data_IF_118901508404
#
_entry.id   IF_118901508404
#
_cell.length_a   1.000
_cell.length_b   1.000
_cell.length_c   1.000
_cell.angle_alpha   90.00
_cell.angle_beta   90.00
_cell.angle_gamma   90.00
#
_symmetry.space_group_name_H-M   'P 1'
#
loop_
_entity.id
_entity.type
_entity.pdbx_description
1 polymer ?
#
# COMPACT_ATOMS: atom_id res chain seq x y z
N UNK A 1 -16.53 -0.63 38.92
CA UNK A 1 -17.63 -1.39 38.02
C UNK A 1 -17.35 -0.66 36.88
N UNK A 2 -16.70 -1.57 36.02
CA UNK A 2 -16.71 -1.18 34.44
C UNK A 2 -17.59 -0.54 33.47
N UNK A 3 -17.11 0.03 32.79
CA UNK A 3 -18.27 0.44 31.84
C UNK A 3 -18.86 -0.67 30.39
N UNK A 4 -17.62 -1.57 30.08
CA UNK A 4 -18.20 -2.84 29.67
C UNK A 4 -17.80 -4.14 30.12
N UNK A 5 -17.92 -4.94 30.03
CA UNK A 5 -17.11 -6.49 30.94
C UNK A 5 -17.63 -7.31 29.46
N UNK A 6 -16.91 -7.76 28.74
CA UNK A 6 -16.94 -9.43 27.58
C UNK A 6 -16.76 -10.27 28.42
N UNK A 7 -17.49 -11.33 28.49
CA UNK A 7 -17.36 -12.25 29.49
C UNK A 7 -16.82 -13.89 28.57
N UNK A 8 -16.38 -14.87 28.97
CA UNK A 8 -16.32 -15.80 29.12
C UNK A 8 -15.89 -16.28 27.49
N UNK A 9 -15.10 -15.36 27.42
CA UNK A 9 -14.56 -15.16 25.55
C UNK A 9 -13.01 -16.19 25.71
N UNK A 10 -12.84 -16.18 24.12
CA UNK A 10 -11.07 -17.31 24.27
C UNK A 10 -10.64 -15.97 24.04
N UNK A 11 -9.79 -15.28 24.74
CA UNK A 11 -8.41 -14.49 24.37
C UNK A 11 -7.41 -14.93 23.77
N UNK A 12 -7.60 -14.03 22.30
CA UNK A 12 -6.05 -14.19 21.74
C UNK A 12 -5.99 -12.65 21.41
N UNK A 13 -4.50 -12.39 21.97
CA UNK A 13 -4.47 -10.73 22.77
C UNK A 13 -3.32 -10.45 21.64
N UNK A 14 -2.40 -11.33 20.26
CA UNK A 14 -1.87 -10.57 19.75
C UNK A 14 -0.26 -11.18 20.01
N UNK A 15 -0.09 -11.21 21.12
CA UNK A 15 1.16 -11.18 22.01
C UNK A 15 2.24 -12.49 21.24
N UNK A 16 1.71 -13.40 20.82
CA UNK A 16 2.01 -14.25 20.13
C UNK A 16 1.93 -15.90 21.12
N UNK A 17 1.31 -15.96 22.16
CA UNK A 17 1.71 -16.88 23.28
C UNK A 17 -0.33 -17.32 23.08
N UNK A 18 -0.17 -19.04 23.53
CA UNK A 18 -1.22 -19.98 23.50
C UNK A 18 -2.82 -18.83 23.73
N UNK A 19 -4.15 -19.05 23.27
CA UNK A 19 -5.05 -18.44 23.64
C UNK A 19 -6.00 -18.92 25.06
N UNK A 20 -6.67 -18.61 25.62
CA UNK A 20 -6.89 -18.47 26.76
C UNK A 20 -8.19 -17.95 27.56
N UNK A 21 -8.94 -18.36 28.67
CA UNK A 21 -10.32 -18.15 28.54
C UNK A 21 -10.13 -16.95 29.70
N UNK A 22 -10.72 -15.74 29.51
CA UNK A 22 -11.09 -14.84 30.34
C UNK A 22 -11.77 -13.92 30.11
N UNK A 23 -12.19 -12.94 31.22
CA UNK A 23 -13.15 -11.94 31.00
C UNK A 23 -12.68 -10.83 30.41
N UNK A 24 -12.82 -9.82 29.56
CA UNK A 24 -12.09 -8.72 29.47
C UNK A 24 -12.75 -6.96 29.81
N UNK A 25 -12.67 -6.41 31.00
CA UNK A 25 -12.74 -5.30 31.50
C UNK A 25 -12.55 -4.04 30.95
N UNK A 26 -13.30 -3.17 30.48
CA UNK A 26 -12.56 -1.71 29.58
C UNK A 26 -14.06 -0.43 30.41
N UNK A 27 -13.23 0.51 30.42
CA UNK A 27 -13.27 1.84 31.26
C UNK A 27 -13.36 2.76 30.09
N UNK A 28 -13.79 3.64 29.28
CA UNK A 28 -13.52 4.00 28.59
C UNK A 28 -13.18 3.40 27.18
N UNK A 29 -12.31 4.71 26.32
CA UNK A 29 -11.46 3.58 25.24
C UNK A 29 -10.26 2.49 26.00
N UNK A 30 -10.33 2.14 27.23
CA UNK A 30 -8.97 1.64 28.00
C UNK A 30 -9.19 -0.05 28.59
N UNK A 31 -8.82 -0.61 28.06
CA UNK A 31 -8.67 -1.93 28.68
C UNK A 31 -7.97 -2.28 30.29
N UNK A 32 -8.77 -2.17 31.03
CA UNK A 32 -9.09 -2.14 32.52
C UNK A 32 -8.39 -3.51 33.09
N UNK A 33 -8.96 -4.30 32.81
CA UNK A 33 -8.57 -5.78 33.29
C UNK A 33 -8.81 -6.86 32.53
N UNK A 34 -8.08 -8.24 32.23
CA UNK A 34 -8.15 -8.83 31.34
C UNK A 34 -7.66 -10.39 32.40
N UNK A 35 -8.49 -11.20 32.26
CA UNK A 35 -8.93 -12.33 33.78
C UNK A 35 -10.26 -12.74 34.43
N UNK A 36 -10.02 -13.47 35.05
CA UNK A 36 -11.43 -13.76 36.25
C UNK A 36 -12.01 -11.85 36.58
N UNK A 37 -13.08 -11.65 36.10
CA UNK A 37 -13.55 -10.49 36.82
C UNK A 37 -15.74 -10.69 37.45
N UNK A 38 -15.25 -10.29 38.75
CA UNK A 38 -16.43 -10.65 39.27
C UNK A 38 -17.35 -9.74 39.60
N UNK A 39 -16.55 -8.51 39.37
CA UNK A 39 -17.17 -7.26 39.19
C UNK A 39 -18.58 -7.02 37.91
N UNK A 40 -19.72 -6.00 38.20
CA UNK A 40 -20.35 -6.23 36.81
C UNK A 40 -19.80 -4.82 36.26
N UNK A 41 -19.88 -5.11 34.83
CA UNK A 41 -20.07 -3.52 34.07
C UNK A 41 -21.44 -2.96 34.01
N UNK A 42 -21.19 -1.89 33.56
CA UNK A 42 -22.62 -1.09 32.92
C UNK A 42 -23.37 -1.65 31.86
N UNK A 43 -22.49 -2.38 30.79
CA UNK A 43 -22.92 -2.84 29.85
C UNK A 43 -21.90 -4.35 30.20
N UNK A 44 -22.97 -5.70 29.77
CA UNK A 44 -21.92 -7.03 29.08
C UNK A 44 -22.21 -7.61 28.53
N UNK A 45 -21.15 -8.58 27.62
CA UNK A 45 -21.78 -8.85 26.56
C UNK A 45 -20.75 -10.32 26.87
N UNK A 46 -21.62 -11.34 26.10
CA UNK A 46 -21.15 -12.75 26.72
C UNK A 46 -20.21 -13.46 25.56
N UNK A 47 -19.44 -13.50 25.78
CA UNK A 47 -18.87 -14.10 24.60
C UNK A 47 -18.06 -15.79 24.90
N UNK A 48 -19.37 -16.35 25.47
CA UNK A 48 -19.25 -18.13 25.44
C UNK A 48 -19.38 -18.27 23.76
N UNK A 49 -17.93 -19.41 23.53
CA UNK A 49 -17.67 -19.80 22.44
C UNK A 49 -16.93 -18.85 20.96
N UNK A 50 -16.89 -17.79 21.52
CA UNK A 50 -16.35 -16.55 20.49
C UNK A 50 -15.14 -16.35 21.07
N UNK A 51 -14.48 -15.72 20.33
CA UNK A 51 -12.57 -15.32 20.36
C UNK A 51 -12.98 -13.56 20.47
N UNK A 52 -12.15 -13.29 21.53
CA UNK A 52 -12.19 -12.33 21.82
C UNK A 52 -10.81 -11.31 21.28
N UNK A 53 -10.75 -11.29 20.57
CA UNK A 53 -9.13 -9.84 20.20
C UNK A 53 -9.10 -8.41 20.27
N UNK A 54 -8.22 -8.32 20.14
CA UNK A 54 -7.74 -6.47 19.19
C UNK A 54 -8.33 -7.07 17.98
N UNK A 55 -9.17 -5.25 17.78
CA UNK A 55 -9.00 -4.90 16.31
C UNK A 55 -8.26 -5.68 15.78
N UNK A 56 -8.07 -5.65 13.87
CA UNK A 56 -7.24 -6.00 13.11
C UNK A 56 -6.56 -4.77 12.46
N UNK A 57 -5.14 -4.90 12.49
CA UNK A 57 -4.49 -3.73 11.79
C UNK A 57 -4.01 -4.08 10.27
N UNK A 58 -4.74 -3.06 9.50
CA UNK A 58 -4.26 -3.15 7.60
C UNK A 58 -2.75 -2.46 7.68
N UNK A 59 -2.18 -3.30 7.61
CA UNK A 59 -0.74 -2.36 7.53
C UNK A 59 -0.42 -2.02 5.82
N UNK A 60 -1.11 -2.37 5.08
CA UNK A 60 -0.71 -2.33 4.05
C UNK A 60 -2.18 -1.62 3.05
N UNK A 61 -2.06 -0.18 2.90
CA UNK A 61 -4.09 -0.08 1.84
C UNK A 61 -3.26 1.66 1.60
N UNK A 62 -4.23 1.64 0.78
CA UNK A 62 -3.80 2.88 -0.41
C UNK A 62 -5.20 3.82 -0.44
N UNK A 63 -5.78 3.67 1.05
CA UNK A 63 -6.61 4.72 1.66
C UNK A 63 -6.65 6.06 1.92
N UNK A 64 -5.27 6.90 1.33
CA UNK A 64 -5.03 7.87 1.26
C UNK A 64 -5.63 9.20 0.57
N UNK A 65 -6.40 8.48 -0.50
CA UNK A 65 -7.30 9.30 -0.69
C UNK A 65 -8.96 8.99 -0.58
N UNK A 66 -9.22 7.50 -0.35
CA UNK A 66 -10.39 7.03 -0.31
C UNK A 66 -11.00 7.99 1.50
N UNK A 67 -10.10 7.83 2.19
CA UNK A 67 -10.20 8.67 3.30
C UNK A 67 -11.13 10.03 3.57
N UNK A 68 -11.52 10.74 2.30
CA UNK A 68 -11.79 11.80 1.97
C UNK A 68 -13.33 11.78 1.57
N UNK A 69 -13.84 10.73 0.92
CA UNK A 69 -14.75 10.36 0.60
C UNK A 69 -16.24 9.09 1.09
N UNK A 70 -14.79 8.39 2.01
CA UNK A 70 -15.06 7.13 2.82
C UNK A 70 -14.68 6.93 4.22
N UNK A 71 -14.36 8.04 4.74
CA UNK A 71 -13.71 8.12 6.18
C UNK A 71 -13.91 6.95 7.42
N UNK A 72 -15.42 6.58 7.31
CA UNK A 72 -15.08 5.50 7.89
C UNK A 72 -14.84 3.91 7.73
N UNK A 73 -13.77 4.01 6.32
CA UNK A 73 -12.91 3.00 6.02
C UNK A 73 -14.16 1.60 5.91
N UNK A 74 -14.98 2.11 5.17
CA UNK A 74 -16.23 1.15 4.78
C UNK A 74 -15.28 -0.43 4.18
N UNK A 75 -16.25 -1.73 4.23
CA UNK A 75 -15.28 -2.65 4.04
C UNK A 75 -14.39 -3.13 4.62
N UNK A 76 -13.15 -2.31 5.41
CA UNK A 76 -12.34 -2.45 6.03
C UNK A 76 -12.50 -2.81 7.73
N UNK A 77 -13.86 -1.94 7.88
CA UNK A 77 -13.90 -1.71 9.62
C UNK A 77 -15.64 -3.29 9.49
N UNK A 78 -15.87 -3.29 8.63
CA UNK A 78 -16.76 -4.78 8.26
C UNK A 78 -16.54 -5.82 8.62
N UNK A 79 -15.02 -6.08 8.38
CA UNK A 79 -14.46 -7.34 8.49
C UNK A 79 -13.22 -6.92 9.88
N UNK A 80 -13.66 -5.85 10.66
CA UNK A 80 -12.83 -5.81 12.25
C UNK A 80 -11.78 -5.45 11.93
N UNK A 81 -11.38 -4.47 10.96
CA UNK A 81 -10.11 -3.18 10.83
C UNK A 81 -10.79 -2.50 11.63
N UNK A 82 -9.86 -2.02 12.97
CA UNK A 82 -9.78 -1.05 13.34
C UNK A 82 -8.85 -0.05 13.41
N UNK A 83 -8.06 -0.21 12.56
CA UNK A 83 -6.58 0.45 12.11
C UNK A 83 -6.43 0.21 11.04
N UNK A 84 -5.98 1.69 10.04
CA UNK A 84 -5.36 1.32 8.49
C UNK A 84 -4.12 1.98 8.42
N UNK A 85 -3.03 1.37 7.71
CA UNK A 85 -2.22 2.10 7.40
C UNK A 85 -1.82 2.60 5.95
N UNK A 86 -1.91 3.85 5.66
CA UNK A 86 -1.82 4.16 4.65
C UNK A 86 -0.25 4.76 3.74
N UNK A 87 -0.39 5.42 2.99
CA UNK A 87 1.16 6.04 2.38
C UNK A 87 1.86 5.01 1.59
N UNK A 88 1.18 3.79 1.65
CA UNK A 88 2.41 2.35 1.48
C UNK A 88 3.16 2.54 -0.39
N UNK A 89 3.98 1.79 -0.55
CA UNK A 89 4.69 2.13 -1.85
C UNK A 89 5.26 3.44 -2.49
N UNK A 90 5.66 4.41 -1.45
CA UNK A 90 5.49 5.43 -1.72
C UNK A 90 5.10 6.59 -2.19
N UNK A 91 3.32 6.21 -1.73
CA UNK A 91 2.54 6.72 -2.28
C UNK A 91 1.76 7.76 -1.14
N UNK A 92 1.71 8.97 -1.26
CA UNK A 92 1.21 9.72 -0.26
C UNK A 92 0.34 11.03 -0.87
N UNK A 93 -0.39 11.39 -0.42
CA UNK A 93 -1.34 13.26 -0.98
C UNK A 93 0.24 14.27 -0.19
N UNK A 94 0.72 14.21 0.70
CA UNK A 94 1.43 15.06 1.24
C UNK A 94 3.12 14.41 1.77
N UNK A 95 3.95 15.35 2.30
CA UNK A 95 4.14 16.71 1.59
C UNK A 95 3.38 16.94 -0.09
N UNK A 96 3.28 18.56 -0.18
CA UNK A 96 2.94 19.52 -1.36
C UNK A 96 1.75 19.97 -1.39
N UNK A 97 1.92 21.65 -1.97
CA UNK A 97 1.31 22.36 -2.50
C UNK A 97 -0.03 21.66 -3.39
N UNK A 98 -0.72 23.21 -2.94
CA UNK A 98 -2.14 23.02 -4.00
C UNK A 98 -1.63 23.21 -5.52
N UNK A 99 -0.48 23.75 -5.90
CA UNK A 99 0.16 23.57 -7.54
C UNK A 99 0.49 23.01 -7.57
N UNK A 100 0.98 21.93 -7.37
CA UNK A 100 1.61 20.31 -7.06
C UNK A 100 0.61 19.05 -7.25
N UNK A 101 -0.21 19.33 -6.70
CA UNK A 101 -1.40 18.38 -6.49
C UNK A 101 -1.65 17.42 -7.62
N UNK A 102 -1.68 18.09 -8.67
CA UNK A 102 -1.46 16.92 -9.82
C UNK A 102 -0.98 16.03 -10.47
N UNK A 103 0.49 16.83 -10.17
CA UNK A 103 1.64 15.46 -10.17
C UNK A 103 1.73 14.69 -9.05
N UNK A 104 1.40 15.00 -7.58
CA UNK A 104 1.38 13.79 -6.85
C UNK A 104 0.33 13.24 -6.96
N UNK A 105 -0.53 13.53 -7.33
CA UNK A 105 -2.27 12.22 -7.50
C UNK A 105 -1.51 11.60 -8.62
N UNK A 106 -0.81 11.86 -10.07
CA UNK A 106 -0.65 11.24 -10.82
C UNK A 106 0.34 10.36 -10.63
N UNK A 107 1.26 10.09 -9.38
CA UNK A 107 1.77 9.03 -9.09
C UNK A 107 0.83 7.83 -8.21
N UNK A 108 -0.26 8.11 -7.96
CA UNK A 108 -1.56 6.83 -7.49
C UNK A 108 -2.46 6.04 -8.19
N UNK A 109 -2.77 7.53 -8.80
CA UNK A 109 -4.12 7.00 -10.17
C UNK A 109 -3.98 5.14 -10.58
N UNK A 110 -2.79 5.79 -11.78
CA UNK A 110 -2.66 4.18 -12.38
C UNK A 110 -1.79 3.15 -11.08
N UNK A 111 -1.10 3.73 -10.35
CA UNK A 111 -0.58 2.16 -9.68
C UNK A 111 -1.23 1.65 -8.81
N UNK A 112 -2.21 2.32 -8.09
CA UNK A 112 -3.37 1.67 -7.45
C UNK A 112 -4.47 1.92 -8.21
N UNK A 113 -5.21 1.98 -9.33
CA UNK A 113 -6.24 1.90 -9.95
C UNK A 113 -6.86 2.57 -9.30
N UNK A 114 -6.89 4.25 -9.13
CA UNK A 114 -7.72 4.69 -8.37
C UNK A 114 -8.60 6.02 -9.25
N UNK A 115 -9.47 6.17 -9.50
CA UNK A 115 -10.25 7.25 -10.44
C UNK A 115 -9.73 8.65 -10.06
N UNK A 116 -9.01 9.18 -10.81
CA UNK A 116 -8.83 10.59 -10.84
C UNK A 116 -10.42 11.87 -10.85
N UNK A 117 -11.08 11.41 -11.55
CA UNK A 117 -12.31 12.04 -11.18
C UNK A 117 -12.79 12.03 -9.55
N UNK A 118 -13.05 10.99 -8.89
CA UNK A 118 -13.09 10.37 -7.79
C UNK A 118 -12.27 11.51 -7.07
N UNK A 119 -11.07 11.38 -6.91
CA UNK A 119 -9.88 12.11 -6.13
C UNK A 119 -10.44 13.60 -6.27
N UNK A 120 -10.41 14.52 -7.59
CA UNK A 120 -10.70 15.40 -8.05
C UNK A 120 -12.04 16.15 -7.41
N UNK A 121 -13.16 15.21 -6.97
CA UNK A 121 -14.42 15.27 -6.75
C UNK A 121 -14.45 15.52 -5.21
N UNK A 122 -13.78 14.59 -4.53
CA UNK A 122 -13.40 14.28 -2.76
C UNK A 122 -12.31 15.59 -1.76
N UNK A 123 -11.50 15.33 -2.56
CA UNK A 123 -10.07 16.23 -2.11
C UNK A 123 -10.22 17.65 -1.90
N UNK A 124 -10.40 18.51 -0.86
CA UNK A 124 -10.01 19.67 -0.59
C UNK A 124 -8.62 19.73 -0.49
N UNK A 125 -7.19 20.44 -1.47
CA UNK A 125 -6.49 20.23 -0.91
C UNK A 125 -5.51 21.62 0.11
N UNK A 126 -6.08 21.61 1.46
CA UNK A 126 -6.17 22.31 2.54
C UNK A 126 -4.40 22.17 3.14
N UNK A 127 -3.85 21.52 2.46
CA UNK A 127 -2.45 21.52 3.18
C UNK A 127 -1.21 21.44 2.28
N UNK A 128 0.03 21.75 3.03
CA UNK A 128 1.81 21.62 1.76
C UNK A 128 2.35 20.90 2.96
N UNK A 129 2.28 20.97 3.93
CA UNK A 129 3.29 20.16 4.87
C UNK A 129 2.49 18.52 5.44
N UNK A 130 3.38 17.40 5.41
CA UNK A 130 3.02 16.11 6.05
C UNK A 130 2.54 16.42 7.66
N UNK A 131 2.34 17.59 8.39
CA UNK A 131 2.16 17.52 9.59
C UNK A 131 0.16 18.11 9.19
N UNK A 132 0.38 19.09 8.16
CA UNK A 132 -0.97 19.62 8.22
C UNK A 132 -2.25 18.42 7.49
N UNK A 133 -1.58 17.67 6.15
CA UNK A 133 -2.40 16.57 5.87
C UNK A 133 -2.60 15.60 7.02
N UNK A 134 -2.38 15.22 7.95
CA UNK A 134 -2.54 14.69 8.95
C UNK A 134 -3.96 15.64 9.75
N UNK A 135 -3.57 16.76 10.57
CA UNK A 135 -4.40 17.53 10.86
C UNK A 135 -5.77 17.31 10.24
N UNK A 136 -5.96 17.50 8.60
CA UNK A 136 -6.99 17.42 7.84
C UNK A 136 -7.33 16.22 7.90
N UNK A 137 -6.65 14.83 8.21
CA UNK A 137 -6.94 13.54 8.18
C UNK A 137 -7.96 13.29 9.57
N UNK A 138 -7.41 14.08 10.89
CA UNK A 138 -7.81 13.90 11.39
C UNK A 138 -9.05 14.59 12.27
N UNK A 139 -9.63 15.01 11.65
CA UNK A 139 -10.67 15.96 11.59
C UNK A 139 -12.13 15.46 11.23
N UNK A 140 -11.81 14.17 10.25
CA UNK A 140 -12.65 13.82 9.33
C UNK A 140 -13.72 12.77 10.20
N UNK A 141 -15.11 12.63 9.92
CA UNK A 141 -15.28 11.48 10.94
C UNK A 141 -15.71 10.20 10.99
N UNK A 142 -14.30 9.87 11.59
CA UNK A 142 -13.83 8.03 10.80
C UNK A 142 -14.08 7.49 12.18
N UNK A 143 -14.58 6.24 11.43
CA UNK A 143 -15.18 4.85 12.22
C UNK A 143 -13.62 3.99 12.72
N UNK A 144 -13.03 3.85 11.82
CA UNK A 144 -11.64 3.32 12.35
C UNK A 144 -10.45 4.19 12.54
N UNK A 145 -8.91 4.01 12.97
CA UNK A 145 -8.55 4.90 13.10
C UNK A 145 -7.06 4.97 11.81
N UNK A 146 -6.77 5.41 11.48
CA UNK A 146 -5.58 5.87 10.15
C UNK A 146 -4.20 6.16 11.05
N UNK A 147 -3.65 5.30 10.33
CA UNK A 147 -1.84 5.67 10.41
C UNK A 147 -1.34 6.29 9.04
N UNK A 148 -0.55 7.05 8.90
CA UNK A 148 0.52 6.89 7.58
C UNK A 148 1.82 7.35 7.78
N UNK A 149 2.09 6.70 6.84
CA UNK A 149 3.66 6.72 6.08
C UNK A 149 4.05 7.99 5.44
N UNK A 150 5.11 8.94 4.79
CA UNK A 150 5.32 9.55 4.22
C UNK A 150 6.24 8.63 3.03
N UNK A 151 5.61 9.07 1.69
CA UNK A 151 5.74 8.21 0.57
C UNK A 151 6.89 8.87 -0.12
N UNK A 152 7.44 8.42 -1.03
CA UNK A 152 8.58 8.71 -1.39
C UNK A 152 8.64 9.36 -2.49
N UNK A 153 7.46 9.17 -3.49
CA UNK A 153 7.16 9.99 -4.56
C UNK A 153 6.61 11.17 -4.11
N UNK A 154 5.76 11.35 -3.73
CA UNK A 154 5.46 12.40 -2.76
C UNK A 154 6.08 13.32 -2.72
N UNK A 155 7.27 13.11 -1.63
CA UNK A 155 8.65 13.68 -1.18
C UNK A 155 9.18 14.33 -1.89
N UNK A 156 9.37 13.30 -3.31
CA UNK A 156 10.25 13.91 -4.47
C UNK A 156 9.85 14.61 -5.35
N UNK A 157 8.56 14.71 -5.53
CA UNK A 157 7.56 15.38 -6.14
C UNK A 157 7.32 17.09 -5.62
N UNK A 158 7.12 17.23 -4.13
CA UNK A 158 7.74 18.30 -3.40
C UNK A 158 8.67 18.76 -3.61
N UNK A 159 9.70 18.35 -3.66
CA UNK A 159 11.07 18.66 -3.34
C UNK A 159 11.37 19.41 -4.51
N UNK A 160 11.95 18.49 -5.61
CA UNK A 160 12.23 18.73 -7.14
C UNK A 160 11.42 19.05 -8.45
N UNK A 161 9.57 19.09 -7.71
CA UNK A 161 8.52 19.25 -9.03
C UNK A 161 8.62 18.28 -10.13
N UNK A 162 8.71 19.08 -11.55
CA UNK A 162 8.72 18.21 -12.67
C UNK A 162 9.79 17.49 -13.06
N UNK A 163 11.01 17.91 -12.47
CA UNK A 163 12.36 16.65 -12.56
C UNK A 163 12.09 15.72 -11.21
N UNK A 164 11.10 15.60 -10.65
CA UNK A 164 10.95 13.88 -9.80
C UNK A 164 11.35 12.99 -10.71
N UNK A 165 10.01 13.25 -12.14
CA UNK A 165 9.78 12.10 -13.10
C UNK A 165 11.12 11.97 -13.89
N UNK A 166 12.28 12.41 -14.36
CA UNK A 166 12.87 12.61 -15.28
C UNK A 166 14.45 12.32 -14.54
N UNK A 167 15.01 12.92 -13.51
CA UNK A 167 16.08 13.29 -12.92
C UNK A 167 16.19 12.48 -11.24
N UNK A 168 17.81 12.06 -11.58
CA UNK A 168 18.32 12.04 -9.89
C UNK A 168 18.22 13.20 -9.11
N UNK A 169 17.92 13.11 -7.85
CA UNK A 169 18.23 14.34 -6.71
C UNK A 169 19.41 14.79 -6.71
N UNK A 170 19.74 16.16 -6.66
CA UNK A 170 20.76 16.80 -6.18
C UNK A 170 21.50 16.51 -4.86
N UNK A 171 22.74 16.98 -4.48
CA UNK A 171 22.74 16.65 -2.67
C UNK A 171 21.82 17.57 -2.28
N UNK A 172 21.40 19.10 -2.98
CA UNK A 172 20.31 20.15 -2.08
C UNK A 172 19.04 19.58 -2.18
N UNK A 173 18.40 19.01 -3.29
CA UNK A 173 17.39 18.06 -3.14
C UNK A 173 17.42 17.06 -1.93
N UNK A 174 18.70 16.31 -2.10
CA UNK A 174 18.34 15.23 -0.96
C UNK A 174 18.28 16.20 0.80
N UNK A 175 19.25 17.02 0.97
CA UNK A 175 19.25 17.80 2.48
C UNK A 175 17.40 18.00 2.30
N UNK A 176 17.01 18.53 1.21
CA UNK A 176 16.00 18.78 1.72
C UNK A 176 14.46 17.99 2.00
N UNK A 177 14.73 16.69 1.19
CA UNK A 177 13.90 15.15 1.42
C UNK A 177 14.34 15.17 2.26
N UNK A 178 15.60 15.14 3.10
CA UNK A 178 16.03 14.92 4.75
C UNK A 178 15.41 15.21 5.40
N UNK A 179 15.13 17.05 5.29
CA UNK A 179 14.14 17.78 6.30
C UNK A 179 12.75 17.50 6.48
N UNK A 180 12.24 17.45 5.17
CA UNK A 180 10.72 17.11 5.30
C UNK A 180 10.52 15.41 5.56
N UNK A 181 11.33 14.61 5.64
CA UNK A 181 11.13 13.25 6.12
C UNK A 181 11.32 12.97 7.98
N UNK A 182 12.26 14.13 8.32
CA UNK A 182 12.32 14.35 9.52
C UNK A 182 11.20 15.27 10.26
N UNK A 183 10.69 16.14 9.59
CA UNK A 183 9.37 17.20 9.84
C UNK A 183 8.15 15.71 9.78
N UNK A 184 7.55 15.42 9.11
CA UNK A 184 7.20 14.17 9.09
C UNK A 184 6.71 13.30 9.72
N UNK A 185 8.08 12.83 10.64
CA UNK A 185 8.33 11.65 11.81
C UNK A 185 7.93 12.32 13.11
N UNK A 186 8.37 13.80 13.04
CA UNK A 186 7.82 14.49 14.00
C UNK A 186 6.41 14.91 14.47
N UNK A 187 5.91 14.94 13.14
CA UNK A 187 4.21 15.10 13.01
C UNK A 187 3.64 14.07 13.40
N UNK A 188 4.07 12.64 13.26
CA UNK A 188 3.88 11.64 13.60
C UNK A 188 3.65 10.37 12.47
N UNK A 189 4.25 10.84 11.29
CA UNK A 189 4.19 9.64 10.60
C UNK A 189 4.43 8.36 10.83
N UNK A 190 4.66 6.99 10.48
CA UNK A 190 4.85 5.98 11.32
C UNK A 190 5.88 5.58 10.59
N UNK A 191 6.43 6.06 9.37
CA UNK A 191 7.36 5.41 8.51
C UNK A 191 7.41 5.94 7.33
N UNK A 192 8.40 5.31 6.80
CA UNK A 192 8.67 5.90 5.02
C UNK A 192 8.92 5.25 4.27
N UNK A 193 8.35 5.03 3.19
CA UNK A 193 8.08 4.14 2.09
C UNK A 193 8.15 4.13 1.24
N UNK A 194 8.67 3.49 -0.09
CA UNK A 194 9.27 3.90 -1.69
C UNK A 194 9.07 2.60 -2.24
N UNK A 195 9.15 3.13 -3.93
CA UNK A 195 8.66 1.73 -5.10
C UNK A 195 9.81 2.33 -5.38
N UNK A 196 10.35 1.12 -6.02
CA UNK A 196 11.13 0.71 -7.04
C UNK A 196 10.62 -0.11 -8.12
N UNK A 197 9.58 -0.28 -8.14
CA UNK A 197 8.62 -1.33 -9.28
C UNK A 197 8.54 -0.45 -10.41
N UNK A 198 8.52 -1.18 -11.02
CA UNK A 198 8.87 -0.61 -12.73
C UNK A 198 6.76 -0.63 -13.95
N UNK A 199 6.29 -1.63 -12.47
CA UNK A 199 4.66 -2.08 -12.43
C UNK A 199 4.56 -0.35 -12.34
N UNK A 200 5.07 0.56 -11.47
CA UNK A 200 4.20 1.61 -11.03
C UNK A 200 4.53 2.68 -11.41
N UNK A 201 3.29 3.52 -12.95
CA UNK A 201 3.12 4.56 -13.62
C UNK A 201 2.60 4.99 -13.52
N UNK A 202 3.28 6.47 -14.12
CA UNK A 202 1.61 7.83 -14.61
C UNK A 202 0.83 6.92 -15.33
N UNK A 203 -0.19 7.87 -15.35
CA UNK A 203 -1.51 7.82 -16.20
C UNK A 203 -1.12 7.93 -17.53
N UNK A 204 -1.66 7.11 -18.58
CA UNK A 204 -1.68 7.25 -20.21
C UNK A 204 -1.74 8.77 -20.14
N UNK A 205 -1.64 9.35 -21.27
CA UNK A 205 -0.51 8.72 -22.32
C UNK A 205 0.83 9.18 -21.98
N UNK A 206 1.01 9.54 -20.56
CA UNK A 206 2.62 9.86 -20.07
C UNK A 206 3.55 8.40 -20.11
N UNK A 207 2.55 7.46 -19.24
CA UNK A 207 3.11 5.91 -18.55
C UNK A 207 4.28 5.96 -18.47
N UNK A 208 5.21 7.33 -18.12
CA UNK A 208 7.00 7.25 -17.45
C UNK A 208 6.35 6.62 -16.06
N UNK A 209 7.64 6.05 -15.38
CA UNK A 209 7.85 5.12 -13.98
C UNK A 209 6.86 6.77 -12.97
N UNK A 210 6.66 6.50 -11.73
CA UNK A 210 6.47 6.92 -10.64
C UNK A 210 7.70 7.68 -10.35
N UNK A 211 7.67 8.89 -9.26
CA UNK A 211 8.79 9.70 -9.01
C UNK A 211 10.19 8.77 -8.11
N UNK A 212 9.49 7.61 -7.52
CA UNK A 212 10.14 7.49 -6.57
C UNK A 212 11.08 6.20 -7.43
N UNK A 213 11.03 6.06 -8.51
CA UNK A 213 11.70 4.54 -9.40
C UNK A 213 12.45 5.39 -10.26
N UNK A 214 12.98 6.96 -10.24
CA UNK A 214 13.82 7.75 -10.41
C UNK A 214 14.82 7.86 -9.55
N UNK A 215 14.59 7.18 -8.32
CA UNK A 215 15.58 7.53 -6.99
C UNK A 215 17.20 6.67 -7.28
N UNK A 216 18.22 6.87 -7.25
CA UNK A 216 18.80 5.95 -6.88
C UNK A 216 19.32 5.39 -5.75
N UNK A 217 19.56 3.82 -5.72
CA UNK A 217 20.06 3.33 -4.27
C UNK A 217 20.80 3.96 -2.62
N UNK A 218 21.66 4.70 -3.53
CA UNK A 218 21.97 5.67 -2.42
C UNK A 218 21.41 6.76 -2.32
N UNK A 219 20.56 7.39 -2.81
CA UNK A 219 18.99 8.29 -2.19
C UNK A 219 18.54 7.87 -0.83
N UNK A 220 18.16 6.19 -1.56
CA UNK A 220 16.98 5.58 -0.37
C UNK A 220 17.51 5.33 0.48
N UNK A 221 18.87 4.68 0.31
CA UNK A 221 19.50 4.50 1.55
C UNK A 221 19.73 5.10 2.47
N UNK A 222 19.99 6.50 2.27
CA UNK A 222 20.76 7.92 2.79
C UNK A 222 18.91 8.03 3.88
N UNK A 223 18.22 8.00 3.24
CA UNK A 223 16.90 8.03 3.57
C UNK A 223 16.39 7.64 4.80
N UNK A 224 16.76 6.16 4.39
CA UNK A 224 16.27 5.09 5.87
C UNK A 224 17.35 4.89 6.95
N UNK A 225 18.63 5.26 6.87
CA UNK A 225 19.59 5.96 7.47
C UNK A 225 19.45 6.47 8.68
N UNK A 226 18.77 7.65 7.77
CA UNK A 226 18.35 8.80 8.53
C UNK A 226 17.86 8.89 9.27
N UNK A 227 16.29 7.99 9.01
CA UNK A 227 15.44 7.41 9.65
C UNK A 227 15.86 6.67 10.98
N UNK A 228 16.60 5.61 10.13
CA UNK A 228 17.32 5.11 11.68
C UNK A 228 17.68 5.68 12.92
N UNK A 229 18.20 6.60 13.00
CA UNK A 229 19.63 7.24 13.57
C UNK A 229 18.42 7.73 14.31
N UNK A 230 16.95 8.50 14.26
CA UNK A 230 16.01 8.66 15.06
C UNK A 230 15.41 7.65 16.17
N UNK A 231 15.74 6.48 15.47
CA UNK A 231 15.34 5.29 16.85
C UNK A 231 13.93 5.18 16.45
N UNK A 232 12.92 5.63 15.41
CA UNK A 232 11.56 5.65 15.11
C UNK A 232 11.18 4.93 13.38
N UNK A 233 10.43 5.04 13.15
CA UNK A 233 9.82 4.30 11.99
C UNK A 233 10.13 2.90 11.45
N UNK A 234 9.22 3.17 10.64
CA UNK A 234 9.08 1.49 9.23
C UNK A 234 9.73 1.70 8.03
N UNK A 235 10.52 1.13 7.01
CA UNK A 235 10.45 1.61 6.01
C UNK A 235 9.85 0.39 5.07
N UNK A 236 9.04 0.54 4.27
CA UNK A 236 8.12 -0.32 3.54
C UNK A 236 8.10 0.00 2.05
N UNK A 237 8.62 -1.20 1.77
CA UNK A 237 9.23 -1.75 0.53
C UNK A 237 8.95 -2.13 -0.83
N UNK A 238 7.86 -1.24 -1.83
CA UNK A 238 7.55 -1.55 -2.86
C UNK A 238 8.69 -2.36 -4.03
N UNK A 239 9.44 -3.58 -3.82
CA UNK A 239 10.49 -3.91 -4.43
C UNK A 239 10.36 -4.15 -6.04
N UNK A 240 11.85 -3.45 -6.36
CA UNK A 240 12.32 -3.84 -7.99
C UNK A 240 11.75 -5.06 -8.33
N UNK A 241 11.36 -4.75 -10.30
CA UNK A 241 11.33 -6.66 -10.41
C UNK A 241 12.13 -7.42 -10.06
N UNK A 242 13.56 -7.46 -10.53
CA UNK A 242 14.46 -8.18 -9.87
C UNK A 242 14.24 -9.10 -8.88
N UNK A 243 13.81 -8.35 -8.16
CA UNK A 243 13.40 -9.00 -7.13
C UNK A 243 12.46 -10.69 -6.95
N UNK A 244 12.16 -10.76 -8.31
CA UNK A 244 11.02 -11.99 -8.70
C UNK A 244 11.56 -12.16 -9.61
N UNK A 245 12.88 -11.69 -10.17
CA UNK A 245 13.03 -13.15 -11.26
C UNK A 245 13.38 -14.29 -11.40
N UNK A 246 13.03 -15.11 -12.48
CA UNK A 246 13.38 -16.16 -12.44
C UNK A 246 15.13 -16.46 -12.09
N UNK A 247 15.94 -15.82 -12.48
CA UNK A 247 17.11 -16.00 -12.13
C UNK A 247 17.92 -15.89 -10.43
N UNK A 248 18.21 -17.12 -9.97
CA UNK A 248 18.52 -16.95 -8.26
C UNK A 248 19.79 -15.43 -7.95
N UNK A 249 20.77 -15.51 -9.04
CA UNK A 249 21.30 -14.48 -9.10
C UNK A 249 21.78 -13.37 -9.16
N UNK A 250 20.42 -12.79 -9.76
CA UNK A 250 19.72 -11.39 -10.18
C UNK A 250 19.08 -10.98 -8.78
N UNK A 251 18.26 -12.42 -8.25
CA UNK A 251 17.44 -11.89 -6.70
C UNK A 251 18.07 -11.98 -5.97
N UNK A 252 19.92 -12.69 -5.95
CA UNK A 252 20.54 -12.27 -4.66
C UNK A 252 20.70 -11.08 -4.61
N UNK A 253 21.67 -10.27 -5.89
CA UNK A 253 21.64 -8.83 -5.43
C UNK A 253 21.31 -8.35 -5.02
N UNK A 254 19.56 -7.96 -5.03
CA UNK A 254 18.67 -6.98 -5.05
C UNK A 254 18.33 -7.34 -3.27
N UNK A 255 18.49 -9.22 -2.91
CA UNK A 255 18.56 -9.50 -1.42
C UNK A 255 19.00 -8.61 -0.45
N UNK A 256 20.93 -8.87 -0.90
CA UNK A 256 21.74 -8.56 -0.19
C UNK A 256 21.92 -7.11 -0.43
N UNK A 257 21.94 -6.14 -0.39
CA UNK A 257 21.70 -4.98 -0.60
C UNK A 257 20.63 -4.25 0.64
N UNK A 258 19.03 -5.07 0.41
CA UNK A 258 18.54 -4.73 1.26
C UNK A 258 18.58 -5.17 2.61
N UNK A 259 19.39 -6.16 2.80
CA UNK A 259 19.89 -7.13 4.11
C UNK A 259 20.69 -6.00 4.02
N UNK A 260 21.64 -5.98 3.47
CA UNK A 260 22.56 -4.72 4.60
C UNK A 260 22.05 -2.94 4.74
N UNK A 261 21.35 -3.03 4.23
CA UNK A 261 20.56 -1.91 4.45
C UNK A 261 19.37 -2.24 5.67
N UNK A 262 19.05 -3.18 5.71
CA UNK A 262 18.18 -3.51 7.17
C UNK A 262 18.92 -3.35 8.26
N UNK A 263 20.43 -3.84 7.94
CA UNK A 263 21.47 -4.25 9.36
C UNK A 263 21.79 -2.99 9.72
N UNK A 264 22.08 -2.11 8.53
CA UNK A 264 22.98 -0.97 8.58
C UNK A 264 22.03 0.20 9.23
N UNK A 265 20.98 0.19 8.49
CA UNK A 265 19.51 1.14 9.29
C UNK A 265 19.24 0.73 10.64
N UNK A 266 19.05 -0.47 10.76
CA UNK A 266 18.74 -0.84 12.62
C UNK A 266 17.24 -0.81 12.36
N UNK A 267 16.64 -0.07 10.97
CA UNK A 267 15.15 0.26 10.47
C UNK A 267 14.30 -1.15 10.60
N UNK A 268 12.97 -1.53 11.02
CA UNK A 268 12.53 -2.52 10.45
C UNK A 268 11.58 -2.29 9.07
N UNK A 269 12.24 -3.15 8.57
CA UNK A 269 11.69 -3.21 6.73
C UNK A 269 10.40 -4.31 6.73
N UNK A 270 9.78 -3.87 5.65
CA UNK A 270 9.12 -4.61 5.56
C UNK A 270 8.35 -4.68 3.78
N UNK A 271 8.16 -5.40 2.98
CA UNK A 271 7.77 -5.52 1.42
C UNK A 271 6.76 -6.76 1.39
N UNK A 272 6.13 -6.92 0.15
CA UNK A 272 5.16 -7.79 -0.46
C UNK A 272 5.71 -9.31 -0.49
N UNK A 273 5.59 -10.38 0.17
CA UNK A 273 5.59 -11.52 -0.28
C UNK A 273 4.80 -12.26 -1.15
N UNK A 274 4.74 -12.13 -2.49
CA UNK A 274 3.14 -13.18 -2.92
C UNK A 274 3.64 -13.83 -3.21
N UNK A 275 2.55 -14.94 -2.56
CA UNK A 275 1.96 -16.38 -2.66
C UNK A 275 2.76 -17.40 -3.75
N UNK A 276 3.30 -17.89 -4.05
CA UNK A 276 3.33 -18.96 -5.70
C UNK A 276 4.25 -17.96 -6.83
N UNK A 277 4.86 -16.85 -5.52
CA UNK A 277 5.52 -16.21 -7.24
C UNK A 277 6.97 -16.45 -6.95
N UNK A 278 8.11 -16.62 -8.32
CA UNK A 278 9.46 -16.76 -8.37
C UNK A 278 10.19 -16.56 -7.31
N UNK A 279 10.63 -16.88 -6.17
CA UNK A 279 11.87 -16.10 -5.40
C UNK A 279 11.41 -16.35 -3.98
N UNK A 280 9.41 -16.88 -3.91
CA UNK A 280 9.13 -16.72 -2.16
C UNK A 280 10.19 -17.05 -1.29
N UNK A 281 10.46 -18.35 -1.63
CA UNK A 281 11.96 -19.02 -0.55
C UNK A 281 12.89 -18.36 -0.43
N UNK A 282 12.95 -17.76 -1.43
CA UNK A 282 14.41 -16.75 -0.98
C UNK A 282 13.94 -15.48 -0.43
N UNK A 283 13.00 -14.78 -0.44
CA UNK A 283 12.43 -13.66 -0.08
C UNK A 283 12.28 -14.45 1.54
N UNK A 284 11.42 -15.38 2.54
CA UNK A 284 11.70 -15.80 3.22
C UNK A 284 12.70 -16.53 4.11
N UNK A 285 14.14 -16.92 3.02
CA UNK A 285 15.58 -17.06 3.98
C UNK A 285 15.77 -15.86 4.19
N UNK A 286 15.46 -14.68 3.12
CA UNK A 286 15.70 -13.50 3.46
C UNK A 286 16.12 -12.56 4.95
N UNK A 287 14.25 -12.79 5.14
CA UNK A 287 13.68 -12.19 6.26
C UNK A 287 14.86 -12.92 7.52
N UNK A 288 14.88 -14.91 7.60
CA UNK A 288 15.96 -15.09 8.20
C UNK A 288 16.98 -14.91 8.89
N UNK A 289 17.88 -14.60 7.59
CA UNK A 289 19.02 -14.02 7.34
C UNK A 289 19.03 -12.61 8.20
N UNK A 290 18.03 -11.75 8.25
CA UNK A 290 18.29 -10.67 8.62
C UNK A 290 17.90 -10.90 10.21
N UNK A 291 17.44 -11.58 10.26
CA UNK A 291 17.08 -11.84 12.02
C UNK A 291 18.42 -12.45 12.56
N UNK A 292 19.15 -13.20 11.93
CA UNK A 292 20.16 -14.00 12.18
C UNK A 292 21.51 -12.94 12.56
N UNK A 293 21.32 -11.70 11.56
CA UNK A 293 22.50 -10.50 11.24
C UNK A 293 21.88 -9.19 12.27
N UNK A 294 20.73 -9.63 13.05
CA UNK A 294 20.31 -8.34 13.57
C UNK A 294 19.54 -7.71 13.44
N UNK A 295 19.21 -7.48 12.06
CA UNK A 295 18.23 -6.45 11.89
C UNK A 295 17.20 -7.13 11.48
N UNK A 296 15.78 -6.39 11.18
CA UNK A 296 14.27 -7.00 11.21
C UNK A 296 13.23 -6.14 10.25
N UNK A 297 13.42 -7.65 9.32
CA UNK A 297 12.83 -7.58 8.09
C UNK A 297 11.29 -8.50 8.64
N UNK A 298 9.49 -7.92 7.52
CA UNK A 298 8.53 -8.54 7.97
C UNK A 298 8.24 -8.87 6.07
N UNK A 299 7.70 -10.45 6.16
CA UNK A 299 6.83 -9.87 4.93
C UNK A 299 5.71 -10.15 5.09
N UNK A 300 5.29 -9.01 4.01
CA UNK A 300 3.60 -8.93 3.67
C UNK A 300 2.97 -9.64 2.83
N UNK A 301 1.96 -10.33 3.01
CA UNK A 301 0.68 -11.09 2.36
C UNK A 301 -0.52 -10.95 1.87
N UNK A 302 -0.92 -11.22 1.26
CA UNK A 302 -2.77 -11.11 1.58
C UNK A 302 -3.20 -12.35 2.38
N UNK A 303 -4.23 -12.17 3.01
CA UNK A 303 -5.62 -12.98 3.88
C UNK A 303 -6.48 -13.58 2.85
N UNK A 304 -6.58 -12.93 2.09
CA UNK A 304 -7.62 -13.85 0.58
C UNK A 304 -7.00 -13.79 -0.43
N UNK A 305 -7.32 -14.72 -1.46
CA UNK A 305 -7.63 -14.41 -3.01
C UNK A 305 -8.00 -12.88 -3.27
N UNK A 306 -7.08 -12.73 -4.26
CA UNK A 306 -7.36 -10.96 -4.77
C UNK A 306 -8.45 -11.26 -5.65
N UNK A 307 -9.60 -10.65 -5.98
CA UNK A 307 -10.76 -11.06 -6.84
C UNK A 307 -10.72 -9.55 -7.44
N UNK A 308 -10.83 -9.30 -8.93
CA UNK A 308 -10.77 -7.89 -9.61
C UNK A 308 -12.02 -7.68 -10.24
N UNK A 309 -13.09 -6.40 -10.30
CA UNK A 309 -13.98 -6.42 -10.82
C UNK A 309 -12.86 -5.53 -12.14
N UNK A 310 -13.76 -6.37 -13.71
CA UNK A 310 -13.17 -5.56 -14.71
C UNK A 310 -14.32 -4.91 -15.53
N UNK A 311 -14.83 -3.62 -16.14
CA UNK A 311 -15.49 -3.15 -16.76
C UNK A 311 -14.65 -2.28 -18.52
N UNK A 312 -15.50 -2.62 -19.38
CA UNK A 312 -15.13 -1.60 -20.46
C UNK A 312 -14.85 -0.55 -20.26
N UNK A 313 -15.68 -0.03 -19.81
CA UNK A 313 -15.49 1.33 -19.15
C UNK A 313 -13.92 1.56 -17.92
N UNK A 314 -13.75 0.89 -17.82
CA UNK A 314 -12.28 1.18 -17.27
C UNK A 314 -11.37 0.31 -17.88
N UNK A 315 -9.93 -0.06 -17.23
CA UNK A 315 -8.69 -0.69 -17.61
C UNK A 315 -9.24 -2.42 -18.19
N UNK A 316 -8.52 -3.13 -19.40
CA UNK A 316 -8.80 -4.43 -19.17
C UNK A 316 -7.19 -5.14 -19.14
N UNK A 317 -7.22 -5.99 -18.61
CA UNK A 317 -5.97 -7.06 -19.23
C UNK A 317 -5.73 -7.15 -20.37
N UNK A 318 -6.26 -7.03 -21.29
CA UNK A 318 -5.87 -7.09 -22.67
C UNK A 318 -5.54 -5.34 -23.72
N UNK A 319 -5.24 -4.38 -22.64
CA UNK A 319 -5.59 -3.08 -23.69
C UNK A 319 -4.38 -2.98 -24.06
N UNK A 320 -3.19 -3.34 -23.13
CA UNK A 320 -1.54 -2.92 -24.12
C UNK A 320 -1.39 -3.95 -25.18
N UNK A 321 -2.22 -4.75 -25.86
CA UNK A 321 -2.26 -5.49 -26.78
C UNK A 321 -2.15 -4.49 -28.06
N UNK A 322 -1.75 -4.92 -29.14
CA UNK A 322 -1.78 -3.35 -30.24
C UNK A 322 -3.12 -4.16 -31.12
N UNK A 323 -3.58 -4.89 -30.97
CA UNK A 323 -5.34 -4.63 -31.34
C UNK A 323 -6.06 -4.09 -30.68
N UNK A 324 -6.31 -4.67 -28.93
CA UNK A 324 -6.92 -3.89 -28.46
C UNK A 324 -6.85 -2.37 -27.96
N UNK A 325 -5.45 -1.78 -27.87
CA UNK A 325 -4.99 -0.26 -28.20
C UNK A 325 -6.03 0.31 -29.22
N UNK A 326 -5.78 0.08 -30.25
CA UNK A 326 -6.60 0.51 -31.84
C UNK A 326 -8.00 0.63 -31.05
N UNK A 327 -9.22 -0.53 -30.67
CA UNK A 327 -10.53 -0.39 -30.47
C UNK A 327 -10.34 0.01 -29.28
N UNK A 328 -9.72 0.51 -28.24
CA UNK A 328 -9.97 0.74 -26.79
C UNK A 328 -9.51 2.24 -26.63
N UNK A 329 -8.49 3.38 -28.05
CA UNK A 329 -8.61 4.34 -27.68
C UNK A 329 -10.06 5.21 -28.41
N UNK A 330 -11.10 4.12 -29.13
CA UNK A 330 -12.30 5.08 -29.34
C UNK A 330 -13.32 5.57 -28.42
N UNK A 331 -14.03 6.19 -29.10
CA UNK A 331 -15.11 6.34 -27.93
C UNK A 331 -15.99 5.39 -27.54
N UNK A 332 -16.61 5.30 -26.36
CA UNK A 332 -17.44 4.12 -26.17
C UNK A 332 -18.17 3.36 -26.67
N UNK A 333 -19.18 4.08 -27.50
CA UNK A 333 -19.88 3.71 -28.80
C UNK A 333 -19.41 3.57 -29.78
N UNK A 334 -18.59 3.73 -30.36
CA UNK A 334 -17.58 2.97 -31.17
C UNK A 334 -16.66 1.38 -31.11
N UNK A 335 -16.34 1.46 -29.35
CA UNK A 335 -16.16 0.42 -29.04
C UNK A 335 -17.09 -0.80 -29.17
N UNK A 336 -18.17 -0.21 -28.48
CA UNK A 336 -19.54 -1.01 -29.03
C UNK A 336 -19.67 -1.41 -30.51
N UNK A 337 -20.01 -0.63 -31.81
CA UNK A 337 -19.55 -1.33 -32.40
C UNK A 337 -18.68 -2.61 -32.81
N UNK A 338 -17.57 -1.79 -32.76
CA UNK A 338 -16.40 -3.29 -32.91
C UNK A 338 -16.52 -4.30 -32.41
N UNK A 339 -16.91 -4.15 -31.10
CA UNK A 339 -17.19 -5.46 -30.09
C UNK A 339 -18.48 -6.19 -30.65
N UNK A 340 -19.46 -5.80 -31.53
CA UNK A 340 -20.50 -6.32 -32.18
C UNK A 340 -19.93 -6.89 -33.31
N UNK A 341 -19.38 -6.38 -34.32
CA UNK A 341 -18.58 -6.48 -35.33
C UNK A 341 -17.77 -8.32 -35.23
N UNK A 342 -18.40 -9.17 -36.08
CA UNK A 342 -17.64 -10.32 -35.84
C UNK A 342 -16.06 -10.69 -36.15
N UNK A 343 -15.84 -9.97 -37.27
CA UNK A 343 -14.77 -10.24 -37.58
C UNK A 343 -13.77 -9.56 -36.36
N UNK A 344 -14.09 -8.14 -35.78
CA UNK A 344 -13.16 -7.61 -35.13
C UNK A 344 -13.43 -8.53 -33.84
N UNK A 345 -14.65 -9.00 -33.06
CA UNK A 345 -14.64 -9.01 -32.11
C UNK A 345 -13.57 -10.83 -32.75
N UNK A 346 -13.37 -11.83 -33.28
CA UNK A 346 -12.78 -12.87 -33.35
C UNK A 346 -11.18 -12.68 -33.85
N UNK A 347 -10.55 -11.28 -34.50
CA UNK A 347 -9.59 -10.38 -34.39
C UNK A 347 -9.11 -10.00 -32.77
N UNK A 348 -9.87 -9.53 -32.05
CA UNK A 348 -9.69 -9.18 -30.51
C UNK A 348 -9.44 -10.79 -29.73
N UNK A 349 -10.84 -11.68 -29.81
CA UNK A 349 -10.28 -12.44 -28.97
C UNK A 349 -9.24 -13.55 -29.61
N UNK A 350 -8.69 -13.54 -30.53
CA UNK A 350 -7.05 -14.48 -30.93
C UNK A 350 -6.22 -13.46 -30.49
N UNK A 351 -6.12 -12.24 -30.75
CA UNK A 351 -4.74 -11.64 -30.04
C UNK A 351 -4.91 -11.49 -28.26
N UNK A 352 -6.02 -12.03 -27.70
CA UNK A 352 -6.31 -11.97 -25.96
C UNK A 352 -5.84 -13.81 -26.35
N UNK A 353 -5.67 -14.70 -26.86
CA UNK A 353 -5.28 -15.74 -26.66
C UNK A 353 -4.06 -16.01 -26.80
N UNK A 354 -3.41 -15.46 -28.30
CA UNK A 354 -2.65 -15.29 -28.48
C UNK A 354 -0.99 -14.35 -28.49
N UNK A 355 -1.77 -13.47 -27.74
CA UNK A 355 -1.01 -12.42 -27.69
C UNK A 355 0.28 -12.34 -26.40
N UNK A 356 1.39 -11.66 -26.59
CA UNK A 356 2.03 -11.51 -25.28
C UNK A 356 2.09 -10.47 -23.96
N UNK A 357 1.72 -11.61 -23.00
CA UNK A 357 1.87 -10.48 -21.57
C UNK A 357 2.61 -10.34 -21.30
N UNK A 358 2.98 -9.16 -20.61
CA UNK A 358 3.80 -8.71 -19.77
C UNK A 358 4.01 -9.35 -18.64
N UNK A 359 4.75 -9.58 -17.65
CA UNK A 359 4.95 -10.45 -16.35
C UNK A 359 5.60 -9.82 -15.17
N UNK A 360 4.58 -9.07 -14.66
CA UNK A 360 5.47 -7.84 -13.52
C UNK A 360 4.06 -7.30 -12.52
N UNK A 361 4.75 -6.77 -11.58
CA UNK A 361 3.49 -6.16 -10.69
C UNK A 361 2.59 -5.25 -11.28
N UNK A 362 1.36 -4.98 -11.30
CA UNK A 362 0.55 -4.03 -11.86
C UNK A 362 0.76 -4.23 -12.96
N UNK A 363 0.99 -5.14 -13.91
CA UNK A 363 1.04 -5.05 -15.61
C UNK A 363 -0.15 -6.41 -15.77
N UNK A 364 -0.98 -6.23 -16.63
CA UNK A 364 -2.09 -7.16 -17.22
C UNK A 364 -0.78 -8.35 -17.75
N UNK A 365 -1.67 -9.40 -16.90
CA UNK A 365 -1.46 -10.59 -16.88
C UNK A 365 -2.42 -11.35 -17.75
N UNK A 366 -1.88 -12.70 -18.43
CA UNK A 366 -2.52 -13.09 -19.80
C UNK A 366 -4.21 -13.96 -18.42
N UNK A 367 -5.37 -13.74 -19.09
CA UNK A 367 -6.43 -13.98 -18.32
C UNK A 367 -6.25 -15.67 -18.06
N UNK A 368 -6.90 -15.88 -17.04
CA UNK A 368 -7.61 -17.24 -16.51
C UNK A 368 -8.65 -17.02 -16.37
N UNK A 369 -9.45 -17.45 -17.86
CA UNK A 369 -10.61 -17.45 -18.24
C UNK A 369 -11.55 -18.45 -17.29
N UNK A 370 -11.01 -19.52 -16.61
CA UNK A 370 -11.80 -20.39 -16.03
C UNK A 370 -11.82 -20.07 -14.57
N UNK A 371 -11.78 -18.52 -13.93
CA UNK A 371 -11.61 -17.58 -13.05
C UNK A 371 -12.47 -16.89 -13.42
N UNK A 372 -12.90 -16.22 -14.18
CA UNK A 372 -13.66 -15.05 -15.02
C UNK A 372 -15.01 -15.66 -14.49
N UNK A 373 -15.88 -14.66 -14.51
CA UNK A 373 -17.50 -14.85 -14.36
C UNK A 373 -17.91 -13.44 -14.46
N UNK A 374 -19.05 -13.45 -15.83
CA UNK A 374 -19.66 -12.04 -16.43
C UNK A 374 -21.19 -11.80 -15.27
N UNK A 375 -20.68 -10.48 -14.77
CA UNK A 375 -21.78 -10.38 -13.17
C UNK A 375 -22.54 -9.45 -14.43
#
# INVERSE_FOLDING_TARGET
MYDLVIRNGTVVDGTGLPRYRADVGLNGDRIAAIGRIRERGKEEIDATGQVVSPGFIDGHTHMDAQVFWDPLGSCSCWHGVTTAVMGNCGFTLAPGSAEQRDMILSNIIRAEDISADAMAAAIRWDWTSFREYLDVVDKLPKAINYASNIGHSALRTHVMGPRAFEQQASHDDLGAMEHELLDALDAGAIGFTSSLSTGHKLPEPDNRPVASNHASWEELSQLVCLMGSTGRGIFEYAREREARSPDPKVRKVVNDRLLELAIKSGVPITFGIPAGAPGVQDALNLLDTAAEGGGRMFGQTHTRGISHMLSFKGRLQFDDLPEWKQVRALPIEEQRKAFSDPEQRKRLVDATRNGVYRTGGGEPRKPTYENMHVV
#
